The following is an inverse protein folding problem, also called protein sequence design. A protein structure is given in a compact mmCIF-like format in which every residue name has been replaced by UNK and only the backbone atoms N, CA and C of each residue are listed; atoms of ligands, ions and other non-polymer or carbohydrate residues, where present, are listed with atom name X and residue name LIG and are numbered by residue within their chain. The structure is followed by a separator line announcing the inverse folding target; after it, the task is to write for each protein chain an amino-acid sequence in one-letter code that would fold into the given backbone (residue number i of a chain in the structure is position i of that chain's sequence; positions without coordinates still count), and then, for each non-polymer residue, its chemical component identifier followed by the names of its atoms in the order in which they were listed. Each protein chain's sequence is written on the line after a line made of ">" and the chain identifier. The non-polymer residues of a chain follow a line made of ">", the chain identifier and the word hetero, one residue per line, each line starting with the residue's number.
data_IF_349310573019
#
_entry.id   IF_349310573019
#
_cell.length_a   1.000
_cell.length_b   1.000
_cell.length_c   1.000
_cell.angle_alpha   90.00
_cell.angle_beta   90.00
_cell.angle_gamma   90.00
#
_symmetry.space_group_name_H-M   'P 1'
#
loop_
_entity.id
_entity.type
_entity.pdbx_description
1 polymer ?
#
# COMPACT_ATOMS: atom_id res chain seq x y z
N UNK A 1 26.83 12.34 -3.05
CA UNK A 1 25.49 13.38 -3.81
C UNK A 1 25.92 13.21 -5.30
N UNK A 2 27.01 12.69 -5.50
CA UNK A 2 27.55 12.27 -6.64
C UNK A 2 26.56 11.22 -7.70
N UNK A 3 26.49 10.19 -7.37
CA UNK A 3 26.20 9.04 -7.60
C UNK A 3 24.79 9.41 -7.76
N UNK A 4 23.74 9.44 -6.29
CA UNK A 4 22.39 10.05 -6.81
C UNK A 4 21.89 10.92 -8.24
N UNK A 5 22.90 12.08 -8.82
CA UNK A 5 23.48 13.02 -9.92
C UNK A 5 23.53 12.22 -11.02
N UNK A 6 23.65 11.06 -10.70
CA UNK A 6 24.19 10.24 -11.92
C UNK A 6 23.01 9.04 -12.73
N UNK A 7 22.14 9.26 -12.09
CA UNK A 7 20.87 8.46 -11.97
C UNK A 7 19.88 9.03 -13.45
N UNK A 8 19.48 8.78 -14.39
CA UNK A 8 18.88 9.23 -15.16
C UNK A 8 17.41 8.99 -14.71
N UNK A 9 16.59 10.17 -15.22
CA UNK A 9 15.23 10.61 -14.51
C UNK A 9 15.12 9.80 -13.25
N UNK A 10 16.07 10.57 -12.23
CA UNK A 10 15.91 10.18 -11.13
C UNK A 10 15.33 11.51 -10.65
N UNK A 11 14.09 12.10 -9.49
CA UNK A 11 13.57 13.33 -9.54
C UNK A 11 13.91 12.81 -7.41
N UNK A 12 14.74 13.68 -7.05
CA UNK A 12 14.95 13.56 -5.69
C UNK A 12 13.81 14.67 -4.88
N UNK A 13 12.95 14.51 -4.29
CA UNK A 13 11.77 14.89 -3.20
C UNK A 13 12.33 15.16 -1.75
N UNK A 14 12.25 16.50 -1.40
CA UNK A 14 11.83 16.61 0.14
C UNK A 14 10.62 16.80 0.50
N UNK A 15 9.99 15.57 1.21
CA UNK A 15 8.49 15.57 1.74
C UNK A 15 8.48 16.80 2.69
N UNK A 16 7.40 17.79 3.04
CA UNK A 16 7.16 18.58 3.52
C UNK A 16 6.47 18.13 4.66
N UNK A 17 6.82 17.60 5.99
CA UNK A 17 6.28 17.13 6.84
C UNK A 17 5.35 17.95 7.98
N UNK A 18 5.63 19.20 7.76
CA UNK A 18 4.90 20.48 8.18
C UNK A 18 3.24 20.54 7.72
N UNK A 19 2.96 19.86 6.45
CA UNK A 19 2.28 19.78 6.35
C UNK A 19 1.01 18.77 7.42
N UNK A 20 1.82 17.87 8.32
CA UNK A 20 0.52 16.56 9.07
C UNK A 20 0.33 17.70 10.38
N UNK A 21 -0.74 17.68 10.17
CA UNK A 21 -1.93 18.01 11.45
C UNK A 21 -1.19 17.67 13.11
N UNK A 22 -1.25 16.36 12.43
CA UNK A 22 -0.97 15.24 14.35
C UNK A 22 0.52 15.17 14.34
N UNK A 23 1.04 15.18 15.25
CA UNK A 23 2.06 15.11 16.12
C UNK A 23 2.53 13.17 15.47
N UNK A 24 1.67 12.45 16.05
CA UNK A 24 1.70 11.06 15.40
C UNK A 24 2.38 10.72 14.45
N UNK A 25 1.70 11.29 13.20
CA UNK A 25 2.08 11.46 11.68
C UNK A 25 3.64 11.76 11.26
N UNK A 26 4.07 12.89 12.72
CA UNK A 26 4.99 13.69 12.55
C UNK A 26 6.66 12.61 13.01
N UNK A 27 5.88 11.19 14.04
CA UNK A 27 6.78 10.65 14.60
C UNK A 27 7.12 9.52 13.03
N UNK A 28 8.39 10.08 12.92
CA UNK A 28 8.89 8.68 12.11
C UNK A 28 9.03 7.55 12.19
N UNK A 29 9.03 6.87 13.34
CA UNK A 29 9.23 5.52 13.59
C UNK A 29 7.70 5.21 13.62
N UNK A 30 6.79 5.87 14.00
CA UNK A 30 5.27 5.80 13.41
C UNK A 30 5.07 4.68 11.66
N UNK A 31 5.72 5.27 11.06
CA UNK A 31 5.91 5.18 9.58
C UNK A 31 4.59 5.66 9.23
N UNK A 32 3.33 6.10 9.69
CA UNK A 32 3.01 6.68 9.34
C UNK A 32 2.57 8.11 8.38
N UNK A 33 3.59 8.75 8.37
CA UNK A 33 4.03 9.47 6.79
C UNK A 33 3.82 8.90 5.79
N UNK A 34 3.79 7.65 5.65
CA UNK A 34 4.38 6.82 4.42
C UNK A 34 2.78 7.00 3.13
N UNK A 35 2.06 6.94 4.10
CA UNK A 35 0.88 7.33 3.80
C UNK A 35 0.56 9.04 2.70
N UNK A 36 1.02 9.52 3.31
CA UNK A 36 0.89 10.95 2.38
C UNK A 36 2.17 10.85 1.41
N UNK A 37 2.95 10.21 1.71
CA UNK A 37 4.03 10.51 0.39
C UNK A 37 3.20 9.60 -0.93
N UNK A 38 2.41 8.77 -0.65
CA UNK A 38 1.92 7.49 -1.27
C UNK A 38 0.52 8.46 -1.90
N UNK A 39 -0.37 9.55 -1.10
CA UNK A 39 -1.27 10.28 -1.83
C UNK A 39 -0.87 11.45 -2.57
N UNK A 40 0.11 11.58 -2.30
CA UNK A 40 0.80 13.12 -3.00
C UNK A 40 1.46 12.32 -4.46
N UNK A 41 1.60 11.17 -4.14
CA UNK A 41 2.12 10.30 -5.62
C UNK A 41 1.22 10.24 -6.47
N UNK A 42 0.09 9.14 -5.61
CA UNK A 42 -1.88 8.82 -6.27
C UNK A 42 -1.91 10.26 -7.18
N UNK A 43 -1.94 11.36 -6.43
CA UNK A 43 -2.30 12.71 -7.38
C UNK A 43 -1.71 13.27 -8.91
N UNK A 44 -0.46 13.02 -8.77
CA UNK A 44 0.19 12.92 -9.81
C UNK A 44 0.43 11.85 -11.09
N UNK A 45 0.17 10.86 -10.24
CA UNK A 45 0.54 9.89 -11.67
C UNK A 45 -0.88 8.91 -11.33
N UNK A 46 -1.03 8.25 -12.52
CA UNK A 46 -2.23 7.12 -12.95
C UNK A 46 -1.57 5.85 -12.35
N UNK A 47 -0.72 5.98 -12.37
CA UNK A 47 0.13 4.64 -11.95
C UNK A 47 1.73 4.69 -11.32
N UNK A 48 1.72 3.75 -10.10
CA UNK A 48 2.85 4.14 -9.70
C UNK A 48 3.59 3.21 -9.23
N UNK A 49 4.75 2.57 -8.26
CA UNK A 49 5.63 1.28 -7.88
C UNK A 49 6.03 2.06 -6.66
N UNK A 50 5.70 2.03 -5.56
CA UNK A 50 6.25 1.62 -4.06
C UNK A 50 7.13 0.57 -3.91
N UNK A 51 8.73 1.19 -3.18
CA UNK A 51 9.73 0.13 -2.93
C UNK A 51 10.23 0.81 -1.84
N UNK A 52 10.24 0.09 -0.59
CA UNK A 52 11.08 0.14 0.24
C UNK A 52 12.52 -0.03 -0.29
N UNK A 53 13.52 0.31 0.75
CA UNK A 53 15.02 0.63 0.14
C UNK A 53 15.37 -0.63 0.41
N UNK A 54 15.50 -2.01 0.76
CA UNK A 54 15.45 -3.05 1.35
C UNK A 54 15.10 -4.20 -0.13
N UNK A 55 14.36 -3.73 -0.96
CA UNK A 55 14.03 -4.57 -2.24
C UNK A 55 15.47 -3.99 -3.50
N UNK A 56 15.57 -5.03 -3.83
CA UNK A 56 16.58 -5.34 -5.09
C UNK A 56 15.74 -5.88 -6.24
N UNK A 57 16.32 -5.27 -7.48
CA UNK A 57 15.52 -5.85 -8.60
C UNK A 57 16.06 -6.93 -9.25
N UNK A 58 15.78 -7.23 -9.36
CA UNK A 58 16.73 -8.79 -10.61
C UNK A 58 16.25 -8.32 -11.60
N UNK A 59 15.53 -7.74 -12.06
CA UNK A 59 15.28 -7.07 -13.78
C UNK A 59 13.78 -6.34 -13.74
N UNK A 60 14.55 -5.18 -14.79
CA UNK A 60 13.58 -4.16 -14.73
C UNK A 60 12.50 -4.27 -15.21
N UNK A 61 11.94 -5.47 -16.07
CA UNK A 61 10.68 -5.92 -16.70
C UNK A 61 9.25 -5.78 -15.70
N UNK A 62 8.62 -4.81 -15.37
CA UNK A 62 7.77 -4.45 -14.88
C UNK A 62 6.47 -4.17 -15.45
N UNK A 63 6.78 -4.60 -17.12
CA UNK A 63 5.68 -5.17 -17.87
C UNK A 63 5.23 -6.19 -17.19
N UNK A 64 5.54 -7.13 -16.66
CA UNK A 64 4.73 -8.43 -16.27
C UNK A 64 3.52 -8.10 -15.13
N UNK A 65 3.89 -7.43 -14.78
CA UNK A 65 2.55 -6.38 -13.53
C UNK A 65 2.02 -5.41 -13.80
N UNK A 66 2.42 -4.41 -14.89
CA UNK A 66 1.70 -3.47 -15.73
C UNK A 66 0.29 -3.57 -17.00
N UNK A 67 1.06 -4.46 -17.80
CA UNK A 67 0.16 -5.10 -18.50
C UNK A 67 -1.08 -5.75 -17.99
N UNK A 68 -0.91 -6.80 -17.43
CA UNK A 68 -2.10 -7.23 -17.06
C UNK A 68 -3.50 -6.76 -15.68
N UNK A 69 -2.75 -5.18 -15.31
CA UNK A 69 -3.51 -3.95 -14.48
C UNK A 69 -3.97 -3.00 -15.16
N UNK A 70 -3.40 -2.81 -16.09
CA UNK A 70 -3.93 -2.09 -17.39
C UNK A 70 -5.01 -2.39 -18.39
N UNK A 71 -5.13 -3.85 -18.65
CA UNK A 71 -5.72 -4.89 -19.42
C UNK A 71 -6.99 -5.09 -18.49
N UNK A 72 -6.94 -4.84 -16.72
CA UNK A 72 -8.11 -5.24 -16.34
C UNK A 72 -7.67 -6.86 -15.36
N UNK A 73 -7.08 -7.45 -16.02
CA UNK A 73 -7.27 -9.10 -15.96
C UNK A 73 -6.80 -8.94 -14.55
N UNK A 74 -6.00 -8.07 -13.84
CA UNK A 74 -5.83 -7.79 -12.17
C UNK A 74 -6.04 -7.31 -11.80
N UNK A 75 -6.42 -6.81 -10.30
CA UNK A 75 -7.14 -6.07 -9.90
C UNK A 75 -6.06 -4.28 -9.63
N UNK A 76 -6.49 -3.30 -9.44
CA UNK A 76 -5.86 -2.18 -10.23
C UNK A 76 -3.97 -1.58 -8.89
N UNK A 77 -4.54 -3.16 -7.63
CA UNK A 77 -3.53 -2.55 -6.48
C UNK A 77 -2.95 -4.06 -6.36
N UNK A 78 -1.85 -4.42 -6.38
CA UNK A 78 -0.46 -5.55 -6.35
C UNK A 78 0.44 -5.46 -5.22
N UNK A 79 -0.22 -6.62 -4.65
CA UNK A 79 1.18 -7.15 -3.58
C UNK A 79 1.48 -8.28 -3.46
N UNK A 80 2.80 -8.17 -3.93
CA UNK A 80 3.35 -9.84 -5.04
C UNK A 80 3.78 -10.69 -4.17
N UNK A 81 4.16 -10.53 -2.76
CA UNK A 81 4.78 -11.17 -1.99
C UNK A 81 3.82 -11.60 -0.91
N UNK A 82 3.59 -12.96 -0.63
CA UNK A 82 2.70 -13.72 0.07
C UNK A 82 3.58 -13.79 1.64
N UNK A 83 3.05 -13.45 2.74
CA UNK A 83 3.87 -13.51 4.00
C UNK A 83 3.96 -15.11 4.48
N UNK A 84 3.64 -15.92 3.82
CA UNK A 84 3.05 -17.20 4.41
C UNK A 84 2.63 -17.28 5.79
N UNK A 85 1.12 -16.29 5.98
CA UNK A 85 0.40 -16.63 6.68
C UNK A 85 -0.66 -15.49 6.81
N UNK A 86 -1.44 -15.66 7.21
CA UNK A 86 -2.99 -14.54 6.88
C UNK A 86 -3.20 -13.58 8.12
N UNK A 87 -4.16 -12.77 7.71
CA UNK A 87 -4.18 -11.79 8.66
C UNK A 87 -5.55 -11.40 10.02
N UNK A 88 -6.06 -12.48 10.42
CA UNK A 88 -7.10 -12.72 10.76
C UNK A 88 -6.54 -12.18 12.66
N UNK A 89 -5.38 -12.82 12.83
CA UNK A 89 -4.92 -11.81 14.27
C UNK A 89 -4.52 -10.74 14.49
N UNK A 90 -4.32 -9.83 13.21
CA UNK A 90 -3.94 -8.51 13.62
C UNK A 90 -4.57 -7.68 12.85
N UNK A 91 -5.98 -8.12 12.45
CA UNK A 91 -7.08 -7.37 11.96
C UNK A 91 -8.19 -7.09 11.98
N UNK A 92 -8.51 -6.46 12.76
CA UNK A 92 -10.24 -6.04 13.62
C UNK A 92 -11.37 -6.87 12.49
N UNK A 93 -12.52 -7.40 12.80
CA UNK A 93 -13.07 -8.11 11.81
C UNK A 93 -14.10 -7.15 10.63
N UNK A 94 -14.30 -6.22 11.85
CA UNK A 94 -15.19 -4.99 10.82
C UNK A 94 -14.20 -4.05 9.80
N UNK A 95 -12.79 -4.69 9.57
CA UNK A 95 -12.10 -3.76 8.65
C UNK A 95 -12.29 -4.44 7.20
N UNK A 96 -12.66 -5.86 7.74
CA UNK A 96 -13.12 -6.89 6.30
C UNK A 96 -14.09 -6.34 5.09
N UNK A 97 -14.86 -5.33 5.79
CA UNK A 97 -16.05 -4.49 4.87
C UNK A 97 -15.54 -3.25 4.03
N UNK A 98 -14.24 -3.12 4.28
CA UNK A 98 -13.83 -2.09 3.80
C UNK A 98 -12.31 -2.65 2.69
N UNK A 99 -11.98 -3.94 2.57
CA UNK A 99 -10.80 -4.36 2.12
C UNK A 99 -11.01 -4.89 0.78
N UNK A 100 -10.70 -4.56 -0.21
CA UNK A 100 -11.88 -4.71 -1.54
C UNK A 100 -11.05 -5.84 -2.68
N UNK A 101 -11.17 -6.82 -1.56
CA UNK A 101 -10.32 -8.14 -2.58
C UNK A 101 -8.53 -8.27 -2.62
N UNK A 102 -7.92 -9.40 -2.70
CA UNK A 102 -6.18 -9.38 -2.93
C UNK A 102 -5.84 -10.47 -4.33
N UNK A 103 -5.49 -10.09 -4.93
CA UNK A 103 -4.73 -11.01 -6.28
C UNK A 103 -3.48 -11.71 -5.81
N UNK A 104 -3.07 -12.74 -5.62
CA UNK A 104 -1.76 -13.64 -5.67
C UNK A 104 -1.34 -13.65 -7.34
N UNK A 105 -0.38 -12.67 -7.85
CA UNK A 105 0.12 -13.24 -8.81
C UNK A 105 0.52 -14.69 -9.31
N UNK A 106 1.22 -15.07 -8.32
CA UNK A 106 1.99 -16.13 -8.72
C UNK A 106 0.82 -17.23 -8.31
N UNK A 107 0.19 -17.31 -7.75
CA UNK A 107 -0.87 -17.77 -7.75
C UNK A 107 -1.74 -18.17 -8.78
N UNK A 108 -2.27 -16.74 -9.30
CA UNK A 108 -3.08 -16.33 -10.11
C UNK A 108 -4.20 -16.65 -9.37
N UNK A 109 -4.86 -16.25 -7.98
CA UNK A 109 -5.82 -16.45 -7.19
C UNK A 109 -5.93 -15.07 -6.75
N UNK A 110 -7.62 -14.66 -6.90
CA UNK A 110 -8.25 -13.81 -5.73
C UNK A 110 -8.56 -14.08 -4.55
N UNK A 111 -8.11 -13.78 -3.69
CA UNK A 111 -8.90 -13.86 -2.14
C UNK A 111 -10.25 -13.49 -2.35
N UNK A 112 -11.51 -14.25 -1.87
CA UNK A 112 -12.07 -13.41 -0.89
C UNK A 112 -11.55 -13.56 0.10
N UNK A 113 -11.82 -12.35 1.32
CA UNK A 113 -11.99 -11.83 2.74
C UNK A 113 -12.23 -12.07 3.26
N UNK A 114 -13.04 -12.93 3.30
CA UNK A 114 -14.52 -13.77 3.66
C UNK A 114 -14.00 -14.88 4.77
N UNK A 115 -13.02 -15.81 4.08
CA UNK A 115 -12.35 -16.83 4.38
C UNK A 115 -11.61 -16.79 5.39
N UNK A 116 -11.28 -18.19 6.00
CA UNK A 116 -11.65 -18.16 7.64
C UNK A 116 -10.16 -18.22 8.12
N UNK A 117 -8.75 -17.58 7.31
CA UNK A 117 -7.45 -16.50 7.52
C UNK A 117 -7.23 -16.07 5.74
N UNK A 118 -7.68 -14.44 5.55
CA UNK A 118 -7.18 -13.71 3.98
C UNK A 118 -5.82 -13.82 4.44
N UNK A 119 -5.29 -14.21 3.48
CA UNK A 119 -3.86 -14.38 3.08
C UNK A 119 -3.23 -12.81 3.33
N UNK A 120 -1.67 -12.95 4.26
CA UNK A 120 -1.30 -11.40 4.39
C UNK A 120 -0.36 -11.54 2.85
N UNK A 121 0.04 -9.82 2.74
CA UNK A 121 1.06 -9.61 1.59
C UNK A 121 2.08 -8.66 2.39
N UNK A 122 3.07 -8.63 1.88
CA UNK A 122 4.15 -8.07 1.98
C UNK A 122 3.61 -6.67 1.53
N UNK A 123 3.93 -5.03 1.93
CA UNK A 123 4.03 -3.98 1.86
C UNK A 123 5.06 -3.09 0.85
N UNK A 124 6.01 -4.20 1.12
CA UNK A 124 7.33 -3.30 0.40
C UNK A 124 7.72 -3.45 -0.77
N UNK A 125 6.73 -3.67 -1.32
CA UNK A 125 6.96 -3.65 -3.14
C UNK A 125 5.59 -3.44 -3.17
N UNK A 126 4.77 -2.58 -3.91
CA UNK A 126 3.31 -2.25 -4.23
C UNK A 126 3.12 -1.79 -5.54
N UNK A 127 2.59 -2.11 -6.26
CA UNK A 127 2.06 -1.32 -7.79
C UNK A 127 0.42 -1.06 -7.29
N UNK A 128 0.79 -0.12 -8.12
CA UNK A 128 -0.98 0.90 -7.81
C UNK A 128 -1.20 1.25 -9.23
N UNK A 129 -2.79 1.10 -9.46
CA UNK A 129 -3.08 2.24 -10.98
C UNK A 129 -4.07 2.82 -10.32
N UNK A 130 -4.59 4.02 -10.87
CA UNK A 130 -5.31 4.57 -10.36
C UNK A 130 -6.61 4.36 -10.68
N UNK A 131 -7.65 4.37 -9.47
CA UNK A 131 -9.42 4.02 -10.05
C UNK A 131 -9.89 4.14 -8.79
N UNK A 132 -11.18 4.24 -9.18
CA UNK A 132 -12.13 4.16 -7.62
C UNK A 132 -11.84 3.17 -6.73
N UNK A 133 -12.12 1.95 -7.01
CA UNK A 133 -10.99 1.28 -5.84
C UNK A 133 -9.90 1.37 -5.56
N UNK A 134 -8.75 1.77 -5.88
CA UNK A 134 -7.30 1.72 -5.60
C UNK A 134 -7.15 2.85 -4.79
N UNK A 135 -8.62 4.33 -4.82
CA UNK A 135 -8.55 5.10 -3.94
C UNK A 135 -9.24 5.23 -2.59
N UNK A 136 -10.47 4.27 -2.58
CA UNK A 136 -10.86 3.17 -1.71
C UNK A 136 -10.11 2.83 -0.85
N UNK A 137 -8.91 1.63 -1.34
CA UNK A 137 -8.20 1.00 -0.54
C UNK A 137 -6.86 1.88 0.54
N UNK A 138 -6.83 3.27 -0.57
CA UNK A 138 -5.91 4.17 -0.11
C UNK A 138 -5.92 4.53 1.42
N UNK A 139 -7.59 5.04 1.37
CA UNK A 139 -8.25 5.80 2.89
C UNK A 139 -7.90 4.94 3.74
N UNK A 140 -7.70 3.59 3.64
CA UNK A 140 -7.20 2.31 4.69
C UNK A 140 -5.43 2.19 5.23
N UNK A 141 -4.89 2.36 4.11
CA UNK A 141 -3.66 2.20 4.23
C UNK A 141 -2.89 2.68 5.60
N UNK A 142 -3.52 3.23 6.46
CA UNK A 142 -3.13 3.76 7.38
C UNK A 142 -2.50 2.66 8.65
N UNK A 143 -3.13 1.34 8.09
CA UNK A 143 -3.45 0.43 9.17
C UNK A 143 -1.91 -0.13 10.19
N UNK A 144 -0.59 -0.15 9.53
CA UNK A 144 0.14 -0.46 9.58
C UNK A 144 1.26 0.22 11.18
N UNK A 145 0.37 1.50 10.74
CA UNK A 145 0.93 2.72 11.90
C UNK A 145 -0.11 2.56 12.81
N UNK A 146 -1.21 1.74 12.99
CA UNK A 146 -2.35 1.54 13.87
C UNK A 146 -2.25 0.22 14.65
N UNK A 147 -1.46 -0.78 14.67
CA UNK A 147 -0.73 -1.62 15.24
C UNK A 147 0.00 -1.36 16.48
N UNK A 148 -0.16 0.15 17.20
CA UNK A 148 0.70 0.68 18.57
C UNK A 148 -0.97 0.73 19.14
N UNK A 149 -2.01 1.02 18.45
CA UNK A 149 -3.31 1.74 19.08
C UNK A 149 -4.88 0.30 19.32
N UNK A 150 -4.15 -0.26 20.18
CA UNK A 150 -4.98 -1.10 21.15
C UNK A 150 -6.17 -0.87 22.43
N UNK A 151 -6.08 1.25 22.21
CA UNK A 151 -7.33 1.05 22.61
C UNK A 151 -8.62 2.20 21.95
N UNK A 152 -8.20 2.97 21.25
CA UNK A 152 -8.97 3.83 20.63
C UNK A 152 -9.58 3.96 19.22
N UNK A 153 -10.31 2.63 18.80
CA UNK A 153 -11.43 3.05 17.99
C UNK A 153 -12.58 4.13 17.97
N UNK A 154 -12.89 4.73 17.47
CA UNK A 154 -14.19 6.17 17.67
C UNK A 154 -15.21 5.20 17.10
N UNK A 155 -15.87 5.13 18.05
CA UNK A 155 -17.40 4.57 17.55
C UNK A 155 -18.13 5.60 16.76
N UNK A 156 -17.90 5.83 15.45
CA UNK A 156 -18.86 6.58 14.13
C UNK A 156 -20.12 6.01 14.74
N UNK A 157 -20.86 7.22 15.43
CA UNK A 157 -22.35 7.21 15.87
C UNK A 157 -23.24 6.85 14.39
N UNK A 158 -24.00 5.77 14.34
CA UNK A 158 -25.05 5.53 13.52
C UNK A 158 -25.87 6.99 13.81
N UNK A 159 -26.49 7.37 12.74
CA UNK A 159 -27.91 8.27 12.66
C UNK A 159 -28.88 7.74 12.51
#
# INVERSE_FOLDING_TARGET
>A
MNEIKSICNLEWRIFNFTQMVDDRVRDLKSYAWKIFVIAQIFSEFDTFVWVDTSIFFESNNLAKFLGPIQSGKIGPVLMPSYTGHGMNRATHPGMYDFLPFYTNYEANKTYELTSNDPPQFEALFIIVHKSEESRQLMKWFDLDGFKHQKNQIPKMGTN
#
